data_IF_681208000758
#
_entry.id   IF_681208000758
#
_cell.length_a   1.000
_cell.length_b   1.000
_cell.length_c   1.000
_cell.angle_alpha   90.00
_cell.angle_beta   90.00
_cell.angle_gamma   90.00
#
_symmetry.space_group_name_H-M   'P 1'
#
loop_
_entity.id
_entity.type
_entity.pdbx_description
1 polymer ?
#
# COMPACT_ATOMS: atom_id res chain seq x y z
N UNK A 1 17.57 21.84 -7.09
CA UNK A 1 17.78 21.06 -8.04
C UNK A 1 16.52 19.90 -7.35
N UNK A 2 16.03 19.35 -8.21
CA UNK A 2 14.65 18.01 -7.98
C UNK A 2 16.12 16.72 -7.99
N UNK A 3 16.17 16.08 -7.16
CA UNK A 3 16.96 15.02 -6.68
C UNK A 3 16.33 13.57 -7.20
N UNK A 4 16.90 13.00 -8.50
CA UNK A 4 16.70 12.36 -9.22
C UNK A 4 16.21 11.30 -8.03
N UNK A 5 17.24 11.16 -7.30
CA UNK A 5 16.80 9.95 -6.38
C UNK A 5 15.89 9.84 -5.78
N UNK A 6 15.59 11.12 -5.07
CA UNK A 6 14.13 11.21 -4.43
C UNK A 6 13.14 11.20 -4.96
N UNK A 7 13.29 11.50 -6.21
CA UNK A 7 11.70 11.38 -7.12
C UNK A 7 11.62 9.34 -7.43
N UNK A 8 12.83 8.51 -7.55
CA UNK A 8 12.22 7.28 -7.82
C UNK A 8 12.31 6.70 -6.62
N UNK A 9 13.00 6.60 -5.04
CA UNK A 9 11.92 6.22 -3.93
C UNK A 9 10.93 6.89 -3.98
N UNK A 10 10.65 8.50 -4.20
CA UNK A 10 9.01 8.74 -3.94
C UNK A 10 8.34 7.47 -4.77
N UNK A 11 8.33 7.53 -5.93
CA UNK A 11 7.63 6.54 -7.05
C UNK A 11 7.77 4.80 -6.35
N UNK A 12 8.57 4.50 -6.12
CA UNK A 12 9.02 3.03 -5.46
C UNK A 12 7.98 3.13 -4.54
N UNK A 13 7.88 4.43 -3.84
CA UNK A 13 7.08 4.01 -2.41
C UNK A 13 5.64 4.12 -2.88
N UNK A 14 5.40 4.96 -3.83
CA UNK A 14 3.95 5.11 -4.01
C UNK A 14 3.49 4.22 -5.32
N UNK A 15 3.72 3.29 -6.11
CA UNK A 15 3.77 1.97 -6.35
C UNK A 15 4.07 0.83 -5.38
N UNK A 16 4.79 0.73 -4.37
CA UNK A 16 4.73 -0.03 -3.23
C UNK A 16 3.37 -0.55 -2.56
N UNK A 17 3.25 0.86 -2.39
CA UNK A 17 1.81 1.31 -1.17
C UNK A 17 0.85 0.70 -1.94
N UNK A 18 0.34 0.90 -3.17
CA UNK A 18 -0.94 0.43 -3.84
C UNK A 18 -0.39 -0.61 -4.16
N UNK A 19 0.71 -1.60 -4.54
CA UNK A 19 0.84 -3.00 -4.79
C UNK A 19 0.30 -3.60 -3.12
N UNK A 20 0.62 -3.09 -1.86
CA UNK A 20 0.49 -3.64 -0.89
C UNK A 20 -0.98 -3.58 -0.56
N UNK A 21 -1.81 -2.74 -1.08
CA UNK A 21 -3.35 -2.05 -0.74
C UNK A 21 -4.08 -3.31 -1.85
N UNK A 22 -3.35 -3.11 -2.66
CA UNK A 22 -4.44 -4.37 -3.78
C UNK A 22 -4.34 -5.79 -3.78
N UNK A 23 -2.98 -6.08 -4.34
CA UNK A 23 -2.32 -6.79 -3.87
C UNK A 23 -3.35 -8.32 -2.66
N UNK A 24 -3.82 -7.84 -1.64
CA UNK A 24 -4.58 -8.84 -0.55
C UNK A 24 -5.83 -8.89 -1.31
N UNK A 25 -6.38 -7.73 -1.78
CA UNK A 25 -8.36 -8.07 -2.55
C UNK A 25 -8.40 -9.41 -3.05
N UNK A 26 -7.75 -9.59 -4.17
CA UNK A 26 -8.31 -11.12 -4.56
C UNK A 26 -8.27 -12.11 -3.86
N UNK A 27 -7.24 -12.67 -2.87
CA UNK A 27 -7.02 -13.51 -1.60
C UNK A 27 -7.81 -13.64 -0.66
N UNK A 28 -8.08 -12.43 -0.39
CA UNK A 28 -9.58 -12.25 0.63
C UNK A 28 -10.77 -12.70 -0.35
N UNK A 29 -10.93 -12.03 -1.41
CA UNK A 29 -12.54 -12.33 -1.92
C UNK A 29 -12.25 -14.12 -2.06
N UNK A 30 -11.18 -15.30 -2.38
CA UNK A 30 -11.37 -16.42 -2.17
C UNK A 30 -11.51 -16.65 -0.93
N UNK A 31 -11.09 -16.22 0.29
CA UNK A 31 -10.36 -16.91 0.83
C UNK A 31 -12.45 -16.30 2.06
N UNK A 32 -12.75 -15.59 1.61
CA UNK A 32 -14.45 -15.13 2.25
C UNK A 32 -15.43 -16.29 1.55
N UNK A 33 -15.25 -16.62 0.09
CA UNK A 33 -16.08 -17.46 -0.56
C UNK A 33 -15.49 -18.72 -0.30
N UNK A 34 -14.57 -19.18 0.18
CA UNK A 34 -14.34 -20.46 0.87
C UNK A 34 -14.93 -20.62 1.93
N UNK A 35 -14.90 -19.71 2.89
CA UNK A 35 -15.72 -19.21 4.35
C UNK A 35 -17.26 -19.97 4.56
N UNK A 36 -17.58 -18.70 3.48
CA UNK A 36 -19.15 -19.31 2.64
C UNK A 36 -19.69 -20.77 2.03
N UNK A 37 -18.78 -21.33 1.69
CA UNK A 37 -18.77 -22.64 0.66
C UNK A 37 -18.91 -23.59 2.16
N UNK A 38 -18.28 -23.06 4.22
CA UNK A 38 -18.08 -23.94 4.68
C UNK A 38 -17.27 -24.86 4.89
N UNK A 39 -16.14 -24.81 4.13
CA UNK A 39 -14.43 -25.09 3.86
C UNK A 39 -13.46 -24.81 4.88
N UNK A 40 -13.41 -23.73 4.93
CA UNK A 40 -12.73 -23.14 5.95
C UNK A 40 -13.02 -21.50 6.21
N UNK A 41 -12.74 -21.32 7.62
CA UNK A 41 -12.78 -20.25 8.69
C UNK A 41 -11.33 -19.41 9.08
N UNK A 42 -11.28 -18.39 8.07
CA UNK A 42 -10.22 -17.27 7.83
C UNK A 42 -10.29 -16.23 8.76
N UNK A 43 -9.37 -15.97 9.93
CA UNK A 43 -9.64 -14.54 10.68
C UNK A 43 -9.06 -13.52 10.24
N UNK A 44 -7.27 -14.11 9.64
CA UNK A 44 -7.30 -13.14 8.97
C UNK A 44 -7.59 -12.28 7.77
N UNK A 45 -8.35 -13.40 6.58
CA UNK A 45 -9.24 -12.34 5.96
C UNK A 45 -9.78 -11.03 6.00
N UNK A 46 -10.45 -11.58 7.41
CA UNK A 46 -11.34 -10.50 8.45
C UNK A 46 -10.88 -9.62 8.92
N UNK A 47 -9.42 -9.48 9.63
CA UNK A 47 -9.08 -8.97 10.57
C UNK A 47 -7.32 -8.09 9.84
N UNK A 48 -6.36 -9.14 9.72
CA UNK A 48 -5.46 -8.61 8.62
C UNK A 48 -4.94 -7.75 7.88
N UNK A 49 -5.88 -7.84 7.12
CA UNK A 49 -6.09 -7.07 5.73
C UNK A 49 -6.12 -5.52 6.45
N UNK A 50 -6.91 -5.14 7.09
CA UNK A 50 -7.06 -3.86 7.70
C UNK A 50 -5.68 -3.07 7.86
N UNK A 51 -4.98 -3.62 8.69
CA UNK A 51 -3.83 -3.37 8.60
C UNK A 51 -2.52 -3.42 7.55
N UNK A 52 -2.85 -4.43 6.70
CA UNK A 52 -2.09 -4.33 5.42
C UNK A 52 -2.40 -3.37 4.19
N UNK A 53 -3.48 -3.08 4.20
CA UNK A 53 -4.19 -1.36 3.66
C UNK A 53 -3.86 -0.58 4.49
N UNK A 54 -3.89 -0.27 6.05
CA UNK A 54 -3.03 0.56 6.71
C UNK A 54 -1.82 1.20 6.57
N UNK A 55 -1.02 0.15 6.78
CA UNK A 55 0.79 0.14 5.79
C UNK A 55 0.45 0.21 4.55
N UNK A 56 -0.38 0.16 3.65
CA UNK A 56 -0.13 0.13 1.89
C UNK A 56 -0.04 1.70 1.96
N UNK A 57 -1.63 2.18 2.44
CA UNK A 57 -1.78 3.91 2.37
C UNK A 57 -1.02 4.57 3.25
N UNK A 58 -0.34 4.29 3.62
CA UNK A 58 0.90 4.85 5.19
C UNK A 58 2.10 5.14 3.74
N UNK A 59 2.40 4.35 3.30
CA UNK A 59 3.34 3.98 2.52
C UNK A 59 3.58 4.87 0.82
N UNK A 60 2.07 4.83 0.72
CA UNK A 60 1.21 5.86 -0.27
C UNK A 60 1.33 7.37 -0.23
N UNK A 61 0.80 7.60 1.15
CA UNK A 61 1.14 8.83 1.66
C UNK A 61 2.34 9.76 1.48
N UNK A 62 3.06 8.49 2.15
CA UNK A 62 5.12 8.96 2.25
C UNK A 62 5.72 8.98 0.78
N UNK A 63 5.13 8.20 0.05
CA UNK A 63 5.92 8.68 -1.44
C UNK A 63 5.28 9.75 -2.00
N UNK A 64 3.71 10.29 -1.75
CA UNK A 64 3.60 11.17 -2.39
C UNK A 64 3.89 12.37 -1.80
N UNK A 65 4.12 12.56 -0.38
CA UNK A 65 5.19 13.68 0.43
C UNK A 65 6.35 14.02 -0.42
N UNK A 66 6.69 12.83 -0.33
CA UNK A 66 8.59 13.11 -1.15
C UNK A 66 8.03 13.19 -2.92
N UNK A 67 7.35 13.11 -3.13
CA UNK A 67 7.34 13.66 -4.68
C UNK A 67 6.94 14.62 -4.62
N UNK A 68 6.06 15.23 -3.72
CA UNK A 68 5.18 16.42 -3.90
C UNK A 68 6.53 17.43 -3.08
N UNK A 69 6.89 17.27 -1.93
CA UNK A 69 8.17 17.86 -1.65
C UNK A 69 9.30 18.32 -2.86
N UNK A 70 10.00 17.54 -3.32
CA UNK A 70 10.58 17.73 -4.46
C UNK A 70 10.15 18.70 -5.68
N UNK A 71 8.46 18.13 -6.07
CA UNK A 71 7.67 18.75 -7.26
C UNK A 71 7.95 20.31 -7.08
N UNK A 72 7.75 21.13 -5.65
CA UNK A 72 7.74 22.38 -5.13
C UNK A 72 8.57 23.06 -4.28
N UNK A 73 9.88 22.13 -4.62
CA UNK A 73 11.26 22.54 -4.28
C UNK A 73 11.16 22.77 -2.92
N UNK A 74 10.65 21.86 -1.61
CA UNK A 74 10.35 22.11 -0.52
C UNK A 74 11.81 20.51 0.20
N UNK A 75 13.03 21.59 -0.06
CA UNK A 75 13.95 19.85 0.30
C UNK A 75 13.44 19.20 1.70
N UNK A 76 12.85 18.01 1.57
CA UNK A 76 12.64 17.09 2.86
C UNK A 76 14.75 16.28 3.28
N UNK A 77 14.54 17.33 4.75
CA UNK A 77 15.18 17.18 5.36
C UNK A 77 15.64 16.09 5.86
#
# INVERSE_FOLDING_TARGET
MVSVFQLVVGAILVLWGAFVVAFPRPVIKLALAAEKAGLAWNPQARWGTAWVRLLGVMLCIGGLLTLGAELFGIPAR
#
